data_IF_445560611412
#
_entry.id   IF_445560611412
#
_cell.length_a   1.000
_cell.length_b   1.000
_cell.length_c   1.000
_cell.angle_alpha   90.00
_cell.angle_beta   90.00
_cell.angle_gamma   90.00
#
_symmetry.space_group_name_H-M   'P 1'
#
loop_
_entity.id
_entity.type
_entity.pdbx_description
1 polymer ?
#
# COMPACT_ATOMS: atom_id res chain seq x y z
N UNK A 1 7.02 -11.42 0.60
CA UNK A 1 8.30 -12.59 0.80
C UNK A 1 7.07 -13.26 2.34
N UNK A 2 7.37 -14.37 2.80
CA UNK A 2 7.26 -14.97 3.84
C UNK A 2 7.97 -16.47 3.95
N UNK A 3 8.51 -16.35 5.36
CA UNK A 3 7.92 -15.56 6.64
C UNK A 3 8.18 -13.92 6.61
N UNK A 4 7.55 -13.32 7.03
CA UNK A 4 7.96 -12.03 7.35
C UNK A 4 8.52 -11.96 8.94
N UNK A 5 9.05 -11.19 8.94
CA UNK A 5 10.10 -10.98 10.49
C UNK A 5 9.43 -11.55 12.12
N UNK A 6 8.03 -12.02 11.78
CA UNK A 6 7.65 -12.02 12.87
C UNK A 6 7.36 -13.35 13.40
N UNK A 7 7.90 -14.03 12.06
CA UNK A 7 7.35 -15.54 11.97
C UNK A 7 6.14 -16.09 11.31
N UNK A 8 5.65 -15.33 10.80
CA UNK A 8 4.64 -15.72 9.99
C UNK A 8 4.68 -16.19 8.96
N UNK A 9 3.92 -17.07 8.72
CA UNK A 9 4.38 -18.29 7.19
C UNK A 9 3.58 -17.68 6.60
N UNK A 10 2.54 -16.81 6.55
CA UNK A 10 1.24 -16.41 5.54
C UNK A 10 0.63 -15.14 5.30
N UNK A 11 0.40 -14.49 4.75
CA UNK A 11 -0.40 -13.37 4.68
C UNK A 11 -1.49 -12.87 5.27
N UNK A 12 -2.50 -13.94 5.07
CA UNK A 12 -3.36 -14.68 6.50
C UNK A 12 -3.08 -14.58 7.57
N UNK A 13 -2.19 -15.17 7.83
CA UNK A 13 -1.99 -14.92 9.72
C UNK A 13 -1.43 -13.67 10.13
N UNK A 14 -0.33 -13.18 9.27
CA UNK A 14 0.25 -11.52 9.53
C UNK A 14 -1.16 -10.55 9.38
N UNK A 15 -1.81 -10.64 8.34
CA UNK A 15 -3.26 -10.20 8.38
C UNK A 15 -4.17 -10.03 9.76
N UNK A 16 -4.40 -11.00 10.22
CA UNK A 16 -4.79 -11.19 11.40
C UNK A 16 -4.26 -10.63 12.87
N UNK A 17 -3.06 -10.66 12.79
CA UNK A 17 -2.11 -10.14 14.09
C UNK A 17 -2.04 -8.32 13.87
N UNK A 18 -1.68 -8.10 12.53
CA UNK A 18 -1.50 -6.21 12.49
C UNK A 18 -2.48 -5.52 12.78
N UNK A 19 -3.91 -6.56 12.82
CA UNK A 19 -5.39 -6.43 12.96
C UNK A 19 -5.12 -5.42 14.84
N UNK A 20 -4.76 -5.91 15.45
CA UNK A 20 -4.30 -5.69 16.52
C UNK A 20 -4.02 -4.41 17.34
N UNK A 21 -3.37 -3.78 15.92
CA UNK A 21 -2.47 -2.53 15.91
C UNK A 21 -4.06 -1.03 15.66
N UNK A 22 -4.54 -1.84 14.93
CA UNK A 22 -5.46 -0.67 14.15
C UNK A 22 -5.30 0.65 15.26
N UNK A 23 -6.20 0.46 16.10
CA UNK A 23 -6.33 1.44 17.57
C UNK A 23 -5.06 2.49 18.04
N UNK A 24 -3.89 1.62 17.30
CA UNK A 24 -3.04 2.52 17.82
C UNK A 24 -2.74 3.50 16.81
N UNK A 25 -3.12 2.81 15.15
CA UNK A 25 -2.74 3.50 14.52
C UNK A 25 -4.07 4.84 14.25
N UNK A 26 -4.64 4.18 14.57
CA UNK A 26 -6.07 5.25 14.54
C UNK A 26 -5.72 6.40 15.49
N UNK A 27 -4.99 6.42 16.85
CA UNK A 27 -4.64 7.53 17.75
C UNK A 27 -3.61 8.67 17.13
N UNK A 28 -3.05 8.32 15.57
CA UNK A 28 -2.02 8.97 15.01
C UNK A 28 -0.94 9.46 16.16
N UNK A 29 -0.68 8.34 17.17
CA UNK A 29 0.35 8.61 18.03
C UNK A 29 1.90 9.47 17.53
N UNK A 30 2.00 8.47 16.40
CA UNK A 30 3.20 8.65 15.40
C UNK A 30 2.95 8.32 13.95
N UNK A 31 3.22 9.49 13.17
CA UNK A 31 3.61 9.30 11.47
C UNK A 31 4.45 8.16 11.30
N UNK A 32 5.17 7.46 11.92
CA UNK A 32 6.20 6.66 11.84
C UNK A 32 5.83 5.32 11.64
N UNK A 33 4.46 4.75 12.43
CA UNK A 33 3.71 3.80 13.09
C UNK A 33 3.49 2.52 12.10
N UNK A 34 2.40 3.21 10.69
CA UNK A 34 2.40 2.48 9.74
C UNK A 34 3.34 2.30 9.30
N UNK A 35 3.77 2.66 8.82
CA UNK A 35 5.49 2.29 7.65
C UNK A 35 5.91 1.11 8.35
N UNK A 36 6.21 1.25 10.17
CA UNK A 36 6.76 0.42 10.49
C UNK A 36 6.39 -0.98 10.67
N UNK A 37 5.20 -0.92 11.40
CA UNK A 37 4.24 -2.09 11.14
C UNK A 37 3.79 -2.52 9.89
N UNK A 38 3.89 -2.05 8.83
CA UNK A 38 3.94 -2.87 7.21
C UNK A 38 4.80 -3.36 7.05
N UNK A 39 6.29 -3.12 7.14
CA UNK A 39 7.64 -3.28 7.40
C UNK A 39 7.90 -4.95 7.75
N UNK A 40 7.15 -5.05 9.15
CA UNK A 40 7.34 -6.21 10.15
C UNK A 40 6.25 -7.28 9.62
N UNK A 41 5.05 -6.71 8.84
CA UNK A 41 3.81 -7.77 9.04
C UNK A 41 3.64 -8.18 7.27
N UNK A 42 3.94 -7.06 6.26
CA UNK A 42 3.59 -7.21 5.24
C UNK A 42 5.13 -6.91 4.06
N UNK A 43 6.42 -7.23 4.62
CA UNK A 43 7.72 -6.61 4.03
C UNK A 43 7.84 -6.98 2.04
N UNK A 44 8.50 -6.13 2.02
CA UNK A 44 8.56 -5.61 0.59
C UNK A 44 9.23 -6.84 -0.17
N UNK A 45 8.69 -7.68 -1.19
CA UNK A 45 9.55 -8.58 -2.09
C UNK A 45 10.72 -7.71 -2.88
N UNK A 46 12.26 -8.26 -2.89
CA UNK A 46 13.27 -8.09 -3.38
C UNK A 46 14.18 -8.66 -4.24
N UNK A 47 14.92 -8.48 -4.82
CA UNK A 47 15.63 -9.92 -5.19
C UNK A 47 16.77 -10.42 -5.02
N UNK A 48 16.94 -9.93 -3.78
CA UNK A 48 17.65 -10.65 -2.57
C UNK A 48 17.32 -11.72 -2.14
N UNK A 49 15.63 -12.12 -1.86
CA UNK A 49 15.20 -13.65 -1.30
C UNK A 49 14.98 -13.59 -0.22
N UNK A 50 15.56 -12.31 0.66
CA UNK A 50 15.31 -12.27 2.12
C UNK A 50 14.82 -11.09 2.39
N UNK A 51 14.28 -11.77 3.97
CA UNK A 51 13.04 -10.04 4.44
C UNK A 51 14.16 -8.59 4.87
N UNK A 52 14.18 -7.41 3.87
CA UNK A 52 14.82 -6.58 4.66
C UNK A 52 14.05 -5.81 6.07
N UNK A 53 14.80 -5.94 6.91
CA UNK A 53 14.38 -5.18 8.37
C UNK A 53 13.91 -3.49 8.18
N UNK A 54 12.93 -3.60 9.12
CA UNK A 54 12.99 -1.68 9.13
C UNK A 54 14.02 -1.50 10.01
N UNK A 55 14.84 -0.03 9.26
CA UNK A 55 15.98 0.85 10.12
C UNK A 55 15.30 0.90 11.06
N UNK A 56 16.41 0.59 12.45
CA UNK A 56 16.21 1.01 13.91
C UNK A 56 15.38 2.53 14.27
N UNK A 57 15.76 3.54 13.79
CA UNK A 57 15.24 4.89 13.67
C UNK A 57 14.30 4.71 13.49
N UNK A 58 13.30 4.41 12.57
CA UNK A 58 11.70 4.04 12.21
C UNK A 58 11.27 3.35 13.06
N UNK A 59 11.91 2.51 13.88
CA UNK A 59 11.42 1.59 15.00
C UNK A 59 11.34 2.74 16.60
N UNK A 60 12.67 3.61 16.62
CA UNK A 60 12.37 4.09 17.79
C UNK A 60 10.98 5.70 17.28
N UNK A 61 11.14 6.04 16.43
CA UNK A 61 10.55 6.98 16.14
C UNK A 61 8.84 6.83 15.93
N UNK A 62 8.71 5.73 15.97
CA UNK A 62 7.41 4.58 16.28
C UNK A 62 6.64 5.10 17.55
N UNK A 63 8.09 4.00 18.38
CA UNK A 63 7.57 4.20 19.66
C UNK A 63 7.62 5.57 20.33
N UNK A 64 8.16 6.45 20.38
CA UNK A 64 8.56 7.57 21.06
C UNK A 64 6.98 8.70 21.25
N UNK A 65 6.21 8.01 20.33
CA UNK A 65 5.15 8.63 20.04
C UNK A 65 3.83 7.56 20.50
N UNK A 66 4.15 6.21 20.58
CA UNK A 66 2.97 5.27 20.59
C UNK A 66 3.12 4.61 22.00
N UNK A 67 4.00 4.11 22.59
CA UNK A 67 4.91 3.53 23.43
C UNK A 67 3.79 3.88 25.38
N UNK A 68 3.71 5.70 25.50
CA UNK A 68 2.65 6.23 26.14
C UNK A 68 1.39 5.70 25.82
N UNK A 69 1.03 5.93 24.42
CA UNK A 69 -0.55 5.46 24.46
C UNK A 69 -0.83 4.11 24.57
N UNK A 70 0.16 3.27 24.40
CA UNK A 70 0.13 1.75 25.34
C UNK A 70 -0.21 1.76 26.56
N UNK A 71 1.08 2.21 26.88
CA UNK A 71 1.23 2.25 28.70
C UNK A 71 -0.41 2.80 29.69
N UNK A 72 -0.81 3.55 28.68
CA UNK A 72 -2.08 4.22 28.88
C UNK A 72 -3.06 3.20 29.56
N UNK A 73 -3.06 2.39 28.88
CA UNK A 73 -3.89 1.16 29.08
C UNK A 73 -3.03 0.00 29.37
N UNK A 74 -2.20 -0.50 30.46
CA UNK A 74 -1.46 -1.29 31.09
C UNK A 74 -0.44 -1.86 30.41
N UNK A 75 -0.28 -1.80 28.79
CA UNK A 75 0.46 -2.73 28.04
C UNK A 75 1.70 -1.87 28.05
N UNK A 76 2.56 -3.22 27.75
CA UNK A 76 4.07 -2.74 26.98
C UNK A 76 3.99 -2.38 25.90
N UNK A 77 5.06 -1.89 25.36
CA UNK A 77 5.74 -1.99 24.17
C UNK A 77 6.03 -3.23 23.77
N UNK A 78 5.71 -3.93 22.53
CA UNK A 78 5.92 -5.44 22.33
C UNK A 78 7.48 -5.91 22.38
N UNK A 79 7.87 -7.26 22.96
CA UNK A 79 9.05 -7.63 22.77
C UNK A 79 9.60 -7.84 21.65
N UNK A 80 8.77 -8.43 20.51
CA UNK A 80 8.96 -8.09 18.99
C UNK A 80 9.17 -7.25 18.26
N UNK A 81 9.20 -6.09 18.94
CA UNK A 81 9.38 -4.76 17.98
C UNK A 81 10.50 -4.19 18.82
N UNK A 82 11.47 -4.51 19.73
CA UNK A 82 12.23 -4.08 20.47
C UNK A 82 13.46 -3.50 19.30
N UNK A 83 13.50 -2.51 19.42
CA UNK A 83 14.34 -1.22 18.54
C UNK A 83 15.77 -2.10 18.80
N UNK A 84 16.32 -2.46 19.66
CA UNK A 84 17.40 -2.66 19.28
C UNK A 84 18.07 -4.05 18.71
N UNK A 85 16.82 -4.82 17.95
CA UNK A 85 17.22 -5.77 17.12
C UNK A 85 16.88 -5.51 15.59
N UNK A 86 16.97 -4.15 15.50
CA UNK A 86 16.54 -3.49 13.77
C UNK A 86 18.41 -3.29 13.95
N UNK A 87 18.40 -3.08 12.05
CA UNK A 87 19.70 -2.68 12.01
C UNK A 87 20.02 -1.29 12.09
N UNK A 88 21.22 -0.71 12.05
CA UNK A 88 21.46 0.86 12.41
C UNK A 88 22.26 1.04 10.75
N UNK A 89 23.09 0.22 10.15
CA UNK A 89 24.25 0.50 9.53
C UNK A 89 23.91 -0.90 8.25
N UNK A 90 23.31 -1.74 8.66
CA UNK A 90 23.08 -2.36 7.45
C UNK A 90 21.89 -2.15 6.54
N UNK A 91 21.89 -2.70 5.22
CA UNK A 91 20.77 -2.59 4.39
C UNK A 91 19.31 -2.52 5.40
N UNK A 92 18.36 -2.27 5.29
CA UNK A 92 17.09 -1.70 6.07
C UNK A 92 16.16 -0.34 5.04
N UNK A 93 14.93 -0.64 5.69
CA UNK A 93 13.69 -0.04 5.03
C UNK A 93 13.16 1.03 6.07
N UNK A 94 13.60 2.41 5.83
CA UNK A 94 12.87 3.43 6.10
C UNK A 94 13.70 4.28 6.72
N UNK A 95 13.60 5.62 7.27
CA UNK A 95 14.77 6.83 7.91
C UNK A 95 16.39 6.61 7.64
N UNK A 96 16.79 6.49 6.81
CA UNK A 96 17.98 5.89 7.23
C UNK A 96 19.04 7.04 7.94
N UNK A 97 18.43 7.77 8.87
CA UNK A 97 18.95 8.57 9.91
C UNK A 97 19.74 7.45 10.96
N UNK A 98 20.79 7.67 10.87
CA UNK A 98 22.12 6.87 11.28
C UNK A 98 21.78 6.89 13.20
N UNK A 99 20.64 7.97 13.35
CA UNK A 99 20.61 8.18 15.18
C UNK A 99 19.00 7.41 15.28
N UNK A 100 19.55 6.45 15.61
CA UNK A 100 18.71 5.02 16.72
C UNK A 100 18.47 5.69 17.72
N UNK A 101 18.41 7.52 18.62
CA UNK A 101 18.67 7.69 19.31
C UNK A 101 19.28 7.72 20.53
N UNK A 102 20.55 7.70 19.90
CA UNK A 102 21.06 8.44 21.56
C UNK A 102 20.70 9.81 21.80
N UNK A 103 20.04 10.16 22.70
CA UNK A 103 19.43 11.81 23.33
C UNK A 103 20.70 11.95 23.44
N UNK A 104 22.27 12.88 22.38
CA UNK A 104 23.02 13.68 23.09
C UNK A 104 22.01 14.94 23.08
N UNK A 105 21.41 15.43 24.17
CA UNK A 105 21.34 17.07 24.60
C UNK A 105 21.85 17.56 23.36
N UNK A 106 21.35 18.26 22.38
CA UNK A 106 21.89 19.30 21.38
C UNK A 106 21.21 20.38 22.11
N UNK A 107 22.17 21.27 22.94
CA UNK A 107 21.39 22.53 22.96
C UNK A 107 22.53 23.11 21.62
N UNK A 108 21.71 23.30 20.61
CA UNK A 108 22.08 24.36 19.73
C UNK A 108 20.80 24.79 18.90
N UNK A 109 20.69 26.53 18.59
CA UNK A 109 19.68 26.79 17.64
C UNK A 109 19.39 26.19 16.31
N UNK A 110 17.96 26.36 16.49
CA UNK A 110 16.95 26.07 14.91
C UNK A 110 17.50 27.04 13.75
N UNK A 111 18.34 26.76 12.75
CA UNK A 111 18.16 27.53 11.88
C UNK A 111 16.33 27.69 10.97
N UNK A 112 16.23 29.02 10.91
CA UNK A 112 15.03 29.46 10.17
C UNK A 112 15.05 28.71 8.53
N UNK A 113 14.02 27.75 7.93
CA UNK A 113 14.61 28.20 6.39
C UNK A 113 13.15 29.10 5.87
N UNK A 114 14.10 30.10 5.42
CA UNK A 114 13.09 31.20 4.64
C UNK A 114 12.60 30.33 2.94
N UNK A 115 11.16 30.54 3.12
CA UNK A 115 10.81 30.11 1.59
C UNK A 115 11.57 30.94 0.32
N UNK A 116 11.80 30.20 -0.07
CA UNK A 116 12.01 30.28 -1.98
C UNK A 116 10.83 29.88 -2.89
N UNK A 117 10.57 30.93 -3.29
CA UNK A 117 9.39 30.91 -4.01
C UNK A 117 9.20 29.95 -5.36
N UNK A 118 8.68 29.60 -5.78
CA UNK A 118 8.36 28.20 -7.01
C UNK A 118 7.58 29.10 -8.21
N UNK A 119 8.86 29.72 -8.82
CA UNK A 119 8.10 30.68 -10.18
C UNK A 119 7.45 29.80 -11.31
N UNK A 120 5.37 29.76 -11.23
CA UNK A 120 5.01 29.56 -12.48
C UNK A 120 5.67 30.25 -13.38
N UNK A 121 6.51 29.25 -15.20
CA UNK A 121 6.43 29.61 -16.12
C UNK A 121 5.14 28.91 -16.44
N UNK A 122 4.14 30.12 -17.40
CA UNK A 122 3.42 29.84 -18.32
C UNK A 122 3.72 28.80 -19.30
N UNK A 123 3.04 27.92 -20.04
CA UNK A 123 3.11 27.50 -21.20
C UNK A 123 2.14 27.85 -21.95
N UNK A 124 2.83 28.31 -22.88
CA UNK A 124 1.86 29.29 -23.91
C UNK A 124 0.99 28.33 -25.13
N UNK A 125 -0.02 27.80 -25.05
CA UNK A 125 -0.61 26.64 -26.41
C UNK A 125 -1.31 27.48 -27.06
N UNK A 126 -0.52 27.36 -28.36
CA UNK A 126 -0.44 27.71 -29.84
C UNK A 126 -2.07 27.00 -30.27
N UNK A 127 -3.03 27.35 -30.77
CA UNK A 127 -3.88 26.94 -31.29
C UNK A 127 -3.94 26.04 -32.72
N UNK A 128 -3.59 24.69 -32.76
CA UNK A 128 -4.10 23.82 -33.77
C UNK A 128 -5.65 23.93 -34.47
N UNK A 129 -5.82 24.22 -35.62
CA UNK A 129 -7.31 23.64 -36.02
C UNK A 129 -6.74 22.85 -37.43
N UNK A 130 -7.48 21.63 -37.03
CA UNK A 130 -7.68 20.87 -38.45
C UNK A 130 -8.85 19.84 -38.43
N UNK A 131 -10.11 20.93 -38.12
CA UNK A 131 -11.22 19.97 -38.94
C UNK A 131 -11.06 18.98 -39.73
N UNK A 132 -10.74 17.19 -39.93
CA UNK A 132 -11.24 16.35 -40.68
C UNK A 132 -12.56 15.50 -40.39
N UNK A 133 -13.71 15.71 -40.84
CA UNK A 133 -14.77 15.16 -41.05
C UNK A 133 -14.50 13.37 -41.72
N UNK A 134 -14.92 12.42 -40.70
CA UNK A 134 -14.71 11.30 -41.04
C UNK A 134 -15.98 10.63 -41.05
N UNK A 135 -16.86 10.46 -42.01
CA UNK A 135 -17.90 9.70 -42.26
C UNK A 135 -18.42 8.61 -41.42
N UNK A 136 -19.72 8.51 -40.69
CA UNK A 136 -20.27 7.46 -40.16
C UNK A 136 -20.66 6.42 -41.47
N UNK A 137 -20.12 5.40 -41.04
CA UNK A 137 -20.38 3.73 -42.10
C UNK A 137 -20.55 2.52 -40.98
N UNK A 138 -22.08 2.90 -41.02
CA UNK A 138 -22.65 1.93 -39.73
C UNK A 138 -22.24 0.39 -40.25
N UNK A 139 -21.85 -0.61 -39.39
CA UNK A 139 -21.61 -1.24 -39.39
C UNK A 139 -21.86 -2.53 -38.04
N UNK A 140 -23.17 -2.42 -37.61
CA UNK A 140 -23.87 -2.49 -36.34
C UNK A 140 -23.47 -4.41 -36.65
N UNK A 141 -22.31 -5.01 -36.21
CA UNK A 141 -21.91 -6.89 -36.24
C UNK A 141 -22.04 -6.87 -34.57
N UNK A 142 -22.72 -8.01 -33.72
CA UNK A 142 -22.92 -8.61 -32.55
C UNK A 142 -22.62 -7.91 -32.03
N UNK A 143 -23.39 -6.93 -30.73
CA UNK A 143 -23.86 -7.41 -29.33
C UNK A 143 -23.13 -8.69 -28.77
N UNK A 144 -22.14 -9.15 -28.41
CA UNK A 144 -22.13 -10.40 -27.08
C UNK A 144 -21.64 -9.39 -25.67
N UNK A 145 -22.78 -8.51 -25.02
CA UNK A 145 -22.27 -7.62 -23.46
C UNK A 145 -22.10 -8.81 -22.54
N UNK A 146 -21.91 -10.28 -22.89
CA UNK A 146 -21.97 -11.12 -21.62
C UNK A 146 -21.31 -10.88 -20.49
N UNK A 147 -19.84 -10.74 -20.73
CA UNK A 147 -18.48 -11.14 -20.01
C UNK A 147 -17.98 -10.35 -19.48
N UNK A 148 -18.70 -8.93 -19.04
CA UNK A 148 -18.59 -8.07 -18.35
C UNK A 148 -19.60 -7.43 -17.14
N UNK A 149 -19.32 -7.46 -16.37
CA UNK A 149 -20.17 -7.29 -15.17
C UNK A 149 -20.23 -6.49 -14.33
N UNK A 150 -21.00 -6.23 -13.83
CA UNK A 150 -20.22 -4.84 -12.63
C UNK A 150 -20.10 -4.96 -11.37
N UNK A 151 -18.64 -4.11 -11.00
CA UNK A 151 -18.17 -4.55 -9.82
C UNK A 151 -18.76 -4.11 -8.16
N UNK A 152 -19.24 -5.12 -7.89
CA UNK A 152 -19.70 -5.57 -6.57
C UNK A 152 -19.05 -5.46 -5.93
N UNK A 153 -17.88 -5.90 -5.82
CA UNK A 153 -16.96 -5.97 -4.38
C UNK A 153 -16.36 -5.30 -3.47
N UNK A 154 -17.40 -4.79 -2.56
CA UNK A 154 -17.13 -3.79 -1.59
C UNK A 154 -15.44 -2.94 -1.52
N UNK A 155 -14.71 -3.96 -1.26
CA UNK A 155 -13.29 -3.37 -1.47
C UNK A 155 -12.75 -2.74 -2.43
N UNK A 156 -13.27 -3.64 -3.61
CA UNK A 156 -13.09 -2.85 -4.81
C UNK A 156 -13.60 -1.58 -5.55
N UNK A 157 -14.62 -0.97 -4.83
CA UNK A 157 -15.51 0.39 -5.28
C UNK A 157 -14.70 1.58 -4.90
N UNK A 158 -14.55 2.42 -5.84
CA UNK A 158 -13.88 4.17 -5.96
C UNK A 158 -12.90 3.51 -6.54
N UNK A 159 -12.37 2.62 -7.30
CA UNK A 159 -11.40 2.35 -8.71
C UNK A 159 -11.62 3.35 -9.55
N UNK A 160 -10.54 3.33 -10.62
CA UNK A 160 -10.87 4.10 -11.59
C UNK A 160 -12.16 3.39 -12.84
N UNK A 161 -12.22 2.11 -12.26
CA UNK A 161 -12.76 1.16 -13.08
C UNK A 161 -13.89 0.62 -12.74
N UNK A 162 -15.19 0.88 -13.08
CA UNK A 162 -16.94 -0.13 -12.64
C UNK A 162 -17.24 -1.22 -12.96
N UNK A 163 -16.39 -2.11 -14.01
CA UNK A 163 -16.69 -3.24 -15.20
C UNK A 163 -15.19 -4.11 -14.65
N UNK A 164 -15.90 -5.37 -14.44
CA UNK A 164 -15.19 -6.58 -14.53
C UNK A 164 -15.04 -7.68 -15.02
N UNK A 165 -14.05 -8.51 -15.26
CA UNK A 165 -14.45 -9.73 -16.22
C UNK A 165 -14.16 -11.35 -15.54
N UNK A 166 -14.84 -12.17 -15.65
CA UNK A 166 -14.80 -13.32 -14.53
C UNK A 166 -14.65 -14.51 -15.85
N UNK A 167 -14.17 -15.45 -15.31
CA UNK A 167 -13.31 -16.39 -14.65
C UNK A 167 -12.25 -15.10 -14.02
N UNK A 168 -11.97 -14.87 -13.02
CA UNK A 168 -10.37 -14.17 -12.69
C UNK A 168 -9.15 -14.84 -12.51
N UNK A 169 -8.03 -14.16 -12.53
CA UNK A 169 -6.38 -14.48 -12.52
C UNK A 169 -6.25 -15.89 -11.73
N UNK A 170 -7.50 -16.06 -10.54
CA UNK A 170 -7.33 -16.94 -9.11
C UNK A 170 -8.59 -17.95 -9.73
N UNK A 171 -8.90 -18.42 -11.05
CA UNK A 171 -9.53 -18.99 -11.47
C UNK A 171 -11.25 -18.79 -10.77
N UNK A 172 -11.74 -18.07 -9.71
CA UNK A 172 -12.79 -17.74 -9.13
C UNK A 172 -13.84 -17.30 -10.34
N UNK A 173 -14.85 -18.00 -10.31
CA UNK A 173 -15.87 -17.61 -11.12
C UNK A 173 -16.86 -16.97 -11.34
N UNK A 174 -17.21 -16.13 -10.15
CA UNK A 174 -17.98 -15.15 -9.79
C UNK A 174 -17.25 -13.91 -8.38
N UNK A 175 -17.69 -13.07 -8.25
CA UNK A 175 -17.20 -12.14 -7.23
C UNK A 175 -17.45 -12.67 -6.08
N UNK A 176 -18.52 -13.12 -5.57
CA UNK A 176 -18.94 -13.77 -3.95
C UNK A 176 -17.95 -14.33 -3.82
N UNK A 177 -17.33 -15.61 -4.34
CA UNK A 177 -16.06 -16.37 -4.07
C UNK A 177 -14.73 -15.33 -4.02
N UNK A 178 -14.39 -14.46 -5.29
CA UNK A 178 -13.15 -13.83 -4.77
C UNK A 178 -13.24 -12.71 -3.85
N UNK A 179 -14.53 -11.92 -3.21
CA UNK A 179 -14.73 -11.08 -2.12
C UNK A 179 -13.95 -12.06 -1.00
N UNK A 180 -15.19 -13.38 -0.50
CA UNK A 180 -14.27 -13.77 0.66
C UNK A 180 -12.80 -13.93 0.78
N UNK A 181 -12.39 -14.32 -0.63
CA UNK A 181 -10.75 -14.52 -0.37
C UNK A 181 -9.86 -12.89 -0.22
N UNK A 182 -10.30 -12.20 -0.91
CA UNK A 182 -9.94 -10.97 -0.98
C UNK A 182 -10.02 -10.28 0.44
N UNK A 183 -11.20 -10.58 0.84
CA UNK A 183 -11.44 -9.98 2.02
C UNK A 183 -10.54 -10.26 3.45
N UNK A 184 -9.56 -11.07 3.51
CA UNK A 184 -8.24 -11.18 3.95
C UNK A 184 -7.40 -10.64 3.78
N UNK A 185 -7.16 -9.79 2.93
CA UNK A 185 -5.99 -8.20 2.89
C UNK A 185 -6.58 -7.34 3.51
N UNK A 186 -8.11 -7.03 3.70
CA UNK A 186 -8.57 -5.59 4.17
C UNK A 186 -7.65 -5.13 5.46
N UNK A 187 -7.20 -5.89 5.84
CA UNK A 187 -6.53 -4.89 7.32
C UNK A 187 -5.52 -4.32 6.99
N UNK A 188 -4.54 -4.83 5.46
CA UNK A 188 -3.63 -3.67 5.34
C UNK A 188 -3.93 -3.23 4.09
N UNK A 189 -5.35 -2.85 3.89
CA UNK A 189 -5.52 -2.05 3.26
C UNK A 189 -6.07 -1.05 3.69
N UNK A 190 -6.97 -0.87 5.14
CA UNK A 190 -7.41 0.04 5.74
C UNK A 190 -6.07 0.74 6.87
N UNK A 191 -5.35 -0.07 7.24
CA UNK A 191 -3.65 0.07 7.53
C UNK A 191 -2.98 1.05 6.43
N UNK A 192 -3.48 1.03 5.22
CA UNK A 192 -2.71 1.71 3.86
C UNK A 192 -1.55 1.23 3.76
N UNK A 193 -0.75 -0.19 3.65
CA UNK A 193 0.63 -0.68 3.43
C UNK A 193 1.27 -0.11 2.54
N UNK A 194 0.39 0.27 1.58
CA UNK A 194 0.87 0.45 -0.15
C UNK A 194 -0.27 1.66 -0.50
N UNK A 195 -0.18 2.48 -1.11
CA UNK A 195 -1.10 3.28 -1.92
C UNK A 195 -1.74 2.13 -3.16
N UNK A 196 -0.93 1.00 -3.74
CA UNK A 196 -0.95 0.49 -4.62
C UNK A 196 -1.39 -0.99 -4.27
N UNK A 197 -1.85 -1.47 -2.96
CA UNK A 197 -2.07 -2.76 -2.60
C UNK A 197 -3.68 -2.97 -2.61
N UNK A 198 -4.86 -1.75 -2.90
CA UNK A 198 -5.78 -1.96 -2.85
C UNK A 198 -6.12 -2.11 -4.65
N UNK A 199 -5.22 -1.82 -5.81
CA UNK A 199 -5.31 -1.72 -6.74
C UNK A 199 -5.27 -3.07 -7.85
N UNK A 200 -3.81 -3.39 -6.69
CA UNK A 200 -2.97 -4.48 -7.37
C UNK A 200 -4.15 -5.54 -6.35
N UNK A 201 -4.56 -5.93 -5.54
CA UNK A 201 -5.49 -7.24 -5.07
C UNK A 201 -6.86 -6.92 -5.97
N UNK A 202 -7.36 -6.00 -6.59
CA UNK A 202 -8.64 -5.81 -7.24
C UNK A 202 -7.89 -6.15 -8.62
N UNK A 203 -6.63 -5.80 -9.43
CA UNK A 203 -6.34 -6.57 -10.43
C UNK A 203 -6.05 -7.34 -10.64
N UNK A 204 -6.30 -8.33 -9.53
CA UNK A 204 -6.00 -9.90 -9.44
C UNK A 204 -7.32 -10.78 -9.15
N UNK A 205 -8.02 -10.28 -8.72
CA UNK A 205 -9.41 -11.01 -7.76
C UNK A 205 -11.01 -10.25 -8.56
N UNK A 206 -10.72 -8.97 -9.17
CA UNK A 206 -11.94 -8.02 -10.24
C UNK A 206 -11.18 -7.81 -10.89
N UNK A 207 -10.52 -8.03 -11.95
CA UNK A 207 -9.66 -7.72 -13.18
C UNK A 207 -10.66 -7.02 -13.83
N UNK A 208 -10.09 -5.65 -14.35
CA UNK A 208 -10.59 -4.78 -15.04
C UNK A 208 -10.91 -5.48 -16.24
N UNK A 209 -12.59 -5.22 -17.03
CA UNK A 209 -13.01 -5.61 -18.29
C UNK A 209 -12.56 -4.73 -19.24
N UNK A 210 -12.24 -4.69 -20.36
CA UNK A 210 -11.36 -4.54 -21.31
C UNK A 210 -12.33 -4.73 -22.88
N UNK A 211 -12.26 -4.22 -23.93
CA UNK A 211 -13.33 -4.28 -24.96
C UNK A 211 -12.72 -5.84 -25.50
N UNK A 212 -11.46 -6.02 -25.38
CA UNK A 212 -11.26 -7.38 -25.89
C UNK A 212 -11.72 -8.60 -25.08
N UNK A 213 -12.16 -8.54 -24.18
CA UNK A 213 -12.81 -9.48 -22.94
C UNK A 213 -11.28 -9.97 -22.69
N UNK A 214 -10.69 -9.82 -22.47
CA UNK A 214 -9.18 -10.61 -21.85
C UNK A 214 -8.69 -9.99 -20.45
N UNK A 215 -8.09 -10.61 -19.68
CA UNK A 215 -7.58 -10.49 -18.28
C UNK A 215 -6.51 -10.09 -18.72
N UNK A 216 -5.91 -9.14 -18.02
CA UNK A 216 -4.41 -8.19 -17.82
C UNK A 216 -4.05 -8.55 -16.84
N UNK A 217 -3.07 -8.98 -16.38
CA UNK A 217 -2.79 -9.28 -14.81
C UNK A 217 -1.64 -7.85 -14.72
N UNK A 218 -1.52 -7.84 -13.44
CA UNK A 218 -0.44 -6.79 -12.47
C UNK A 218 0.60 -6.51 -13.43
N UNK A 219 1.59 -5.38 -13.47
CA UNK A 219 2.51 -5.24 -13.90
C UNK A 219 3.56 -5.36 -12.58
N UNK A 220 4.63 -6.16 -13.15
CA UNK A 220 6.25 -6.57 -12.33
C UNK A 220 6.49 -5.66 -12.73
N UNK A 221 6.56 -4.22 -11.28
CA UNK A 221 7.54 -3.31 -11.27
C UNK A 221 8.91 -4.19 -11.33
N UNK A 222 10.23 -3.67 -12.33
CA UNK A 222 11.48 -3.88 -12.58
C UNK A 222 12.10 -3.14 -11.31
#
# INVERSE_FOLDING_TARGET
MYPNLLNHTSQMEAERNINQYRYLIDTKCSPYLQQFLCLLYAPVCTGIGKTIPPCCSLCVMSRKGCEPVIRKYGNQWPETFNCEKFAKETLCLGNANTDCGELKTINESLPTLTNENMTTTSLVILPVTSTKKIETSTFISKVEPEKCESLTIPMCRGLKYNQTIFPNLLNHTNQDDAALEIHQFWPLIEIKCSPHLKLLLCSVYAPICTPLATIIPPCRSL
#
